data_IF_925447618545
#
_entry.id   IF_925447618545
#
_cell.length_a   1.000
_cell.length_b   1.000
_cell.length_c   1.000
_cell.angle_alpha   90.00
_cell.angle_beta   90.00
_cell.angle_gamma   90.00
#
_symmetry.space_group_name_H-M   'P 1'
#
loop_
_entity.id
_entity.type
_entity.pdbx_description
1 polymer ?
#
# COMPACT_ATOMS: atom_id res chain seq x y z
N UNK A 1 28.44 -68.37 -22.16
CA UNK A 1 29.92 -68.66 -22.82
C UNK A 1 30.13 -68.64 -24.24
N UNK A 2 30.80 -66.92 -24.88
CA UNK A 2 31.50 -67.26 -26.13
C UNK A 2 30.60 -67.04 -27.18
N UNK A 3 30.64 -65.94 -27.74
CA UNK A 3 30.90 -65.32 -29.01
C UNK A 3 31.53 -65.87 -30.16
N UNK A 4 31.85 -66.10 -31.32
CA UNK A 4 31.13 -65.11 -32.23
C UNK A 4 30.66 -65.21 -33.63
N UNK A 5 30.86 -64.30 -34.61
CA UNK A 5 31.31 -63.92 -36.09
C UNK A 5 30.70 -64.77 -37.08
N UNK A 6 29.93 -64.28 -37.74
CA UNK A 6 30.03 -63.71 -39.12
C UNK A 6 30.74 -64.95 -40.65
N UNK A 7 29.53 -63.71 -41.31
CA UNK A 7 30.42 -64.24 -42.63
C UNK A 7 28.59 -63.46 -43.07
N UNK A 8 28.79 -62.40 -44.11
CA UNK A 8 29.65 -62.04 -45.19
C UNK A 8 29.70 -61.08 -45.72
N UNK A 9 30.22 -59.67 -45.59
CA UNK A 9 31.34 -59.60 -46.84
C UNK A 9 30.34 -59.70 -48.66
N UNK A 10 30.05 -58.23 -48.76
CA UNK A 10 30.67 -57.26 -49.43
C UNK A 10 29.62 -55.89 -50.10
N UNK A 11 29.32 -54.73 -49.89
CA UNK A 11 29.92 -53.84 -50.64
C UNK A 11 30.09 -52.57 -49.91
N UNK A 12 30.98 -51.44 -50.00
CA UNK A 12 31.03 -50.13 -50.04
C UNK A 12 30.64 -49.39 -51.19
N UNK A 13 29.98 -48.17 -50.39
CA UNK A 13 30.10 -47.08 -51.01
C UNK A 13 29.19 -47.05 -52.42
N UNK A 14 28.45 -45.92 -52.32
CA UNK A 14 28.15 -44.65 -52.88
C UNK A 14 27.06 -43.73 -51.93
N UNK A 15 27.20 -42.84 -51.07
CA UNK A 15 26.65 -41.21 -51.77
C UNK A 15 25.20 -41.50 -51.44
N UNK A 16 24.52 -40.50 -50.72
CA UNK A 16 23.70 -39.44 -50.46
C UNK A 16 23.08 -39.04 -51.97
N UNK A 17 21.38 -39.11 -51.31
CA UNK A 17 20.45 -37.99 -51.23
C UNK A 17 19.32 -38.21 -51.62
N UNK A 18 18.36 -37.45 -51.02
CA UNK A 18 17.11 -37.14 -50.65
C UNK A 18 16.03 -38.33 -50.77
N UNK A 19 14.78 -38.02 -50.35
CA UNK A 19 14.00 -36.73 -49.33
C UNK A 19 13.06 -37.59 -48.57
N UNK A 20 13.26 -36.95 -47.24
CA UNK A 20 11.83 -36.50 -46.43
C UNK A 20 10.39 -37.47 -46.38
N UNK A 21 9.84 -38.11 -45.34
CA UNK A 21 8.62 -38.01 -44.57
C UNK A 21 8.81 -38.35 -43.46
N UNK A 22 8.44 -36.94 -42.80
CA UNK A 22 8.20 -36.58 -41.89
C UNK A 22 6.34 -37.19 -41.06
N UNK A 23 6.23 -38.12 -39.87
CA UNK A 23 5.21 -37.62 -39.53
C UNK A 23 4.97 -36.62 -38.53
N UNK A 24 4.00 -36.23 -38.37
CA UNK A 24 3.28 -35.15 -37.81
C UNK A 24 2.66 -35.76 -36.50
N UNK A 25 3.37 -35.71 -35.86
CA UNK A 25 2.72 -36.00 -34.35
C UNK A 25 2.58 -34.41 -33.62
N UNK A 26 0.60 -34.13 -33.69
CA UNK A 26 0.68 -32.90 -33.09
C UNK A 26 0.66 -33.43 -31.72
N UNK A 27 1.69 -32.66 -30.81
CA UNK A 27 1.94 -32.45 -29.67
C UNK A 27 1.32 -31.32 -29.52
N UNK A 28 0.35 -30.87 -28.97
CA UNK A 28 -0.28 -29.28 -28.85
C UNK A 28 0.47 -29.43 -27.03
N UNK A 29 1.01 -29.12 -26.87
CA UNK A 29 1.46 -28.33 -25.89
C UNK A 29 1.45 -27.28 -25.85
N UNK A 30 0.14 -27.48 -25.09
CA UNK A 30 -0.44 -25.39 -24.27
C UNK A 30 0.55 -25.11 -22.97
N UNK A 31 1.81 -24.44 -23.54
CA UNK A 31 3.04 -23.67 -22.71
C UNK A 31 1.64 -22.59 -21.95
N UNK A 32 0.97 -23.48 -21.06
CA UNK A 32 -0.18 -22.12 -20.43
C UNK A 32 0.95 -21.25 -19.45
N UNK A 33 1.91 -20.66 -20.43
CA UNK A 33 2.22 -19.21 -19.26
C UNK A 33 1.36 -18.60 -18.58
N UNK A 34 1.50 -18.82 -17.56
CA UNK A 34 0.67 -18.24 -16.73
C UNK A 34 1.14 -16.58 -16.69
N UNK A 35 0.34 -15.82 -16.72
CA UNK A 35 0.90 -14.69 -16.44
C UNK A 35 1.25 -14.42 -15.27
N UNK A 36 2.55 -14.42 -14.44
CA UNK A 36 3.03 -13.56 -13.48
C UNK A 36 2.54 -12.27 -13.11
N UNK A 37 0.77 -12.73 -12.58
CA UNK A 37 0.34 -11.59 -11.75
C UNK A 37 1.22 -10.94 -10.70
N UNK A 38 1.61 -9.58 -11.47
CA UNK A 38 2.36 -8.36 -10.25
C UNK A 38 1.89 -8.20 -9.26
N UNK A 39 1.08 -9.56 -8.64
CA UNK A 39 0.16 -8.82 -7.55
C UNK A 39 1.31 -8.08 -6.39
N UNK A 40 0.25 -6.74 -6.12
CA UNK A 40 1.28 -6.54 -5.28
C UNK A 40 2.16 -5.41 -5.38
N UNK A 41 2.48 -5.09 -6.32
CA UNK A 41 2.63 -3.76 -6.78
C UNK A 41 1.81 -2.72 -7.08
N UNK A 42 0.92 -2.67 -5.37
CA UNK A 42 0.95 -0.96 -5.44
C UNK A 42 2.08 -0.74 -5.73
N UNK A 43 2.48 0.46 -6.96
CA UNK A 43 3.99 0.89 -7.34
C UNK A 43 3.18 2.27 -6.23
N UNK A 44 4.24 3.22 -6.05
CA UNK A 44 4.01 4.28 -5.85
C UNK A 44 3.16 4.80 -6.63
N UNK A 45 1.64 5.50 -5.79
CA UNK A 45 1.11 6.14 -6.76
C UNK A 45 1.62 7.71 -7.31
N UNK A 46 2.15 7.95 -6.47
CA UNK A 46 2.85 9.37 -6.60
C UNK A 46 4.39 9.35 -7.56
N UNK A 47 3.96 9.91 -9.01
CA UNK A 47 4.28 9.87 -10.24
C UNK A 47 5.27 11.51 -9.84
N UNK A 48 6.72 11.50 -9.16
CA UNK A 48 7.35 12.32 -9.48
C UNK A 48 7.40 13.99 -10.20
N UNK A 49 6.99 13.30 -11.62
CA UNK A 49 6.69 13.98 -12.87
C UNK A 49 5.76 14.99 -12.84
N UNK A 50 4.82 14.53 -11.86
CA UNK A 50 3.37 15.17 -11.84
C UNK A 50 3.46 16.00 -10.42
N UNK A 51 4.58 16.43 -9.50
CA UNK A 51 4.75 16.70 -8.15
C UNK A 51 4.60 18.06 -8.50
N UNK A 52 4.22 19.18 -7.61
CA UNK A 52 3.95 20.68 -7.84
C UNK A 52 5.12 21.22 -6.99
N UNK A 53 4.56 20.60 -5.52
CA UNK A 53 5.01 21.19 -4.31
C UNK A 53 3.69 21.60 -3.22
N UNK A 54 3.76 21.41 -2.07
CA UNK A 54 2.72 22.15 -0.84
C UNK A 54 2.47 23.36 -1.34
N UNK A 55 3.48 24.59 -1.81
CA UNK A 55 3.20 25.61 -2.13
C UNK A 55 1.60 26.15 -2.87
N UNK A 56 1.83 25.53 -3.78
CA UNK A 56 0.70 25.78 -5.00
C UNK A 56 -0.45 24.96 -4.20
N UNK A 57 -0.73 24.65 -3.50
CA UNK A 57 -2.00 23.95 -2.58
C UNK A 57 -2.22 24.59 -1.57
N UNK A 58 -1.33 25.59 -0.87
CA UNK A 58 -1.41 26.63 0.22
C UNK A 58 -2.37 27.55 -0.08
N UNK A 59 -1.75 28.08 -1.29
CA UNK A 59 -3.25 29.23 -2.21
C UNK A 59 -4.44 29.22 -2.01
N UNK A 60 -4.73 27.85 -1.73
CA UNK A 60 -5.99 28.00 -0.94
C UNK A 60 -6.34 26.77 -0.25
N UNK A 61 -5.16 26.44 0.36
CA UNK A 61 -5.74 25.12 1.61
C UNK A 61 -4.52 25.92 2.62
N UNK A 62 -4.61 26.87 3.22
CA UNK A 62 -3.48 27.74 3.79
C UNK A 62 -3.78 26.94 5.45
N UNK A 63 -4.89 26.60 6.06
CA UNK A 63 -4.77 26.31 7.06
C UNK A 63 -4.30 24.40 7.37
N UNK A 64 -4.59 23.53 6.29
CA UNK A 64 -4.27 22.56 6.01
C UNK A 64 -2.68 22.33 6.05
N UNK A 65 -2.10 23.24 5.56
CA UNK A 65 -0.70 23.77 5.14
C UNK A 65 0.00 23.64 6.98
N UNK A 66 -0.89 24.16 7.79
CA UNK A 66 -0.02 24.68 8.83
C UNK A 66 -0.49 23.58 9.78
N UNK A 67 -1.63 22.52 9.63
CA UNK A 67 -1.73 21.53 10.49
C UNK A 67 -0.73 20.64 10.01
N UNK A 68 -0.54 20.35 8.39
CA UNK A 68 0.78 19.64 8.28
C UNK A 68 2.04 20.15 8.48
N UNK A 69 2.09 20.87 8.71
CA UNK A 69 3.85 21.44 8.93
C UNK A 69 4.15 20.88 10.86
N UNK A 70 3.01 20.38 11.65
CA UNK A 70 3.09 20.00 12.86
C UNK A 70 3.24 18.64 12.64
N UNK A 71 2.46 17.94 11.84
CA UNK A 71 2.78 16.30 11.42
C UNK A 71 4.06 15.52 11.56
N UNK A 72 4.16 14.17 11.76
CA UNK A 72 5.11 12.81 11.40
C UNK A 72 5.44 13.76 10.28
N UNK A 73 4.51 13.81 9.01
CA UNK A 73 5.04 13.32 7.64
C UNK A 73 5.66 14.78 7.55
N UNK A 74 5.61 15.88 7.82
CA UNK A 74 6.39 17.05 7.57
C UNK A 74 7.77 17.21 7.76
N UNK A 75 7.94 16.11 8.98
CA UNK A 75 9.01 16.23 9.99
C UNK A 75 9.77 14.79 9.30
N UNK A 76 9.33 14.02 8.27
CA UNK A 76 9.87 12.43 8.12
C UNK A 76 11.12 12.84 7.00
N UNK A 77 11.71 13.80 6.60
CA UNK A 77 12.88 14.63 6.33
C UNK A 77 13.54 14.84 7.52
N UNK A 78 13.34 15.02 8.40
CA UNK A 78 14.41 15.54 9.50
C UNK A 78 15.12 14.39 10.00
N UNK A 79 14.35 13.29 10.22
CA UNK A 79 14.82 11.49 11.22
C UNK A 79 16.04 11.38 10.71
N UNK A 80 17.08 12.14 10.07
CA UNK A 80 18.54 11.68 10.17
C UNK A 80 19.12 13.03 10.54
N UNK A 81 18.43 14.18 10.91
CA UNK A 81 19.33 15.43 11.99
C UNK A 81 18.83 15.43 13.31
N UNK A 82 17.23 14.85 13.61
CA UNK A 82 17.12 14.96 14.57
C UNK A 82 17.59 14.01 15.98
N UNK A 83 18.52 14.64 16.87
CA UNK A 83 18.84 13.99 17.85
C UNK A 83 18.31 12.62 18.33
N UNK A 84 17.41 12.92 18.58
CA UNK A 84 16.30 11.57 19.01
C UNK A 84 16.67 10.17 18.45
N UNK A 85 16.54 10.49 17.02
CA UNK A 85 16.54 9.34 15.43
C UNK A 85 17.65 9.55 15.01
N UNK A 86 18.17 10.46 14.78
CA UNK A 86 19.97 10.36 14.61
C UNK A 86 21.02 8.84 13.87
N UNK A 87 21.15 9.08 15.66
CA UNK A 87 22.02 7.64 15.18
C UNK A 87 21.54 6.58 14.50
N UNK A 88 20.43 6.08 14.88
CA UNK A 88 19.31 4.97 14.12
C UNK A 88 19.14 5.24 12.97
N UNK A 89 18.78 6.07 12.43
CA UNK A 89 19.30 6.50 11.08
C UNK A 89 20.23 6.14 10.38
N UNK A 90 21.19 7.17 11.20
CA UNK A 90 22.69 6.34 10.79
C UNK A 90 23.39 4.97 10.72
N UNK A 91 22.64 4.28 11.70
CA UNK A 91 22.82 2.63 11.96
C UNK A 91 22.12 2.23 10.56
N UNK A 92 20.73 2.57 10.35
CA UNK A 92 20.14 1.68 9.39
C UNK A 92 20.68 1.92 8.28
N UNK A 93 20.94 3.55 7.52
CA UNK A 93 21.69 3.98 6.38
C UNK A 93 22.83 2.81 6.38
N UNK A 94 23.61 3.01 7.22
CA UNK A 94 25.11 1.89 6.91
C UNK A 94 24.81 0.47 6.70
N UNK A 95 23.81 0.12 7.73
CA UNK A 95 23.72 -1.19 7.37
C UNK A 95 22.78 -2.10 6.11
N UNK A 96 22.32 -0.50 5.11
CA UNK A 96 21.91 -0.90 3.90
C UNK A 96 22.82 -0.38 2.84
N UNK A 97 24.00 0.02 2.69
CA UNK A 97 25.29 0.61 2.60
C UNK A 97 25.67 2.17 2.01
N UNK A 98 24.75 2.40 2.96
CA UNK A 98 24.79 4.51 2.33
C UNK A 98 25.97 4.72 3.72
N UNK A 99 26.23 5.68 2.95
CA UNK A 99 27.68 6.37 4.02
C UNK A 99 26.96 7.03 5.01
N UNK A 100 25.97 7.39 5.31
CA UNK A 100 25.46 8.03 6.46
C UNK A 100 23.86 8.40 6.64
N UNK A 101 22.78 8.79 7.59
CA UNK A 101 21.60 8.59 7.49
C UNK A 101 21.39 10.08 6.55
N UNK A 102 22.16 11.19 6.58
CA UNK A 102 21.99 12.04 5.51
C UNK A 102 22.17 11.85 3.64
N UNK A 103 22.44 10.03 3.43
CA UNK A 103 22.49 9.51 2.04
C UNK A 103 21.37 9.22 2.00
N UNK A 104 20.38 9.29 2.85
CA UNK A 104 19.06 8.76 2.31
C UNK A 104 18.00 9.38 1.90
N UNK A 105 18.42 11.02 1.71
CA UNK A 105 17.58 11.89 0.64
C UNK A 105 18.21 11.62 -0.78
N UNK A 106 19.02 10.82 -1.03
CA UNK A 106 19.22 10.50 -2.76
C UNK A 106 19.19 8.99 -2.88
N UNK A 107 18.75 8.33 -1.75
CA UNK A 107 18.15 6.96 -1.91
C UNK A 107 16.75 6.29 -2.18
N UNK A 108 16.79 5.92 -3.15
CA UNK A 108 15.54 5.42 -3.29
C UNK A 108 14.42 4.71 -2.46
N UNK A 109 15.51 3.55 -1.63
CA UNK A 109 14.53 2.96 -1.07
C UNK A 109 14.43 3.61 0.76
N UNK A 110 14.79 4.74 0.93
CA UNK A 110 14.63 5.92 1.98
C UNK A 110 13.40 6.55 1.38
N UNK A 111 14.13 7.41 -0.01
CA UNK A 111 13.14 8.74 -0.17
C UNK A 111 11.63 7.99 -0.96
N UNK A 112 11.04 6.65 -0.86
CA UNK A 112 10.02 6.34 -1.60
C UNK A 112 9.23 6.29 -0.25
N UNK A 113 9.38 6.55 1.41
CA UNK A 113 8.46 6.69 2.20
C UNK A 113 8.81 8.13 3.18
N UNK A 114 9.98 8.37 3.33
CA UNK A 114 10.34 9.90 4.37
C UNK A 114 10.19 10.90 3.59
N UNK A 115 10.13 10.68 2.37
CA UNK A 115 10.55 11.90 1.39
C UNK A 115 9.56 12.10 0.29
N UNK A 116 8.96 13.58 -0.02
CA UNK A 116 8.52 14.03 -1.45
C UNK A 116 9.65 13.98 -2.17
N UNK A 117 9.24 13.45 -3.34
CA UNK A 117 10.62 13.45 -5.06
C UNK A 117 9.78 14.31 -5.59
N UNK A 118 10.05 15.25 -6.38
CA UNK A 118 10.00 16.15 -7.79
C UNK A 118 10.75 15.67 -8.64
N UNK A 119 10.35 16.02 -10.21
CA UNK A 119 11.40 16.23 -11.29
C UNK A 119 11.43 17.08 -11.48
N UNK A 120 12.57 17.96 -11.29
CA UNK A 120 12.90 19.55 -11.41
C UNK A 120 14.18 19.52 -12.29
N UNK A 121 14.04 20.07 -13.83
CA UNK A 121 15.12 19.95 -14.51
C UNK A 121 15.94 19.03 -15.25
N UNK A 122 14.54 17.68 -15.16
CA UNK A 122 14.74 16.28 -15.40
C UNK A 122 15.72 15.77 -14.79
N UNK A 123 15.78 16.04 -13.71
CA UNK A 123 16.58 15.53 -12.15
C UNK A 123 15.99 15.09 -11.30
N UNK A 124 15.34 13.75 -10.63
CA UNK A 124 14.49 13.50 -9.54
C UNK A 124 15.42 14.66 -7.76
N UNK A 125 14.46 15.01 -7.25
CA UNK A 125 15.26 15.92 -6.05
C UNK A 125 14.04 15.23 -4.67
N UNK A 126 14.90 15.51 -3.42
CA UNK A 126 13.47 15.47 -2.66
C UNK A 126 13.07 17.34 -2.41
N UNK A 127 12.00 17.61 -2.10
CA UNK A 127 11.64 19.04 -1.76
C UNK A 127 10.76 19.06 -0.53
N UNK A 128 11.26 17.92 0.10
CA UNK A 128 10.43 17.89 1.82
C UNK A 128 9.97 16.78 2.16
N UNK A 129 9.23 16.63 3.48
CA UNK A 129 8.93 15.63 4.31
C UNK A 129 8.08 14.79 3.37
N UNK A 130 7.50 14.00 3.43
CA UNK A 130 6.13 13.40 3.17
C UNK A 130 4.65 15.06 2.81
N UNK A 131 4.36 14.88 1.73
CA UNK A 131 3.63 16.15 1.10
C UNK A 131 1.87 15.74 0.91
N UNK A 132 1.55 16.88 1.05
CA UNK A 132 0.01 16.68 0.45
C UNK A 132 -0.25 15.94 -0.93
N UNK A 133 0.78 15.83 -1.69
CA UNK A 133 0.65 14.95 -2.55
C UNK A 133 0.87 13.46 -2.93
N UNK A 134 1.88 13.09 -1.67
CA UNK A 134 1.81 12.16 -1.01
C UNK A 134 0.97 11.06 -0.30
N UNK A 135 -0.24 11.92 -0.04
CA UNK A 135 -1.99 11.32 -0.05
C UNK A 135 -2.76 11.64 -1.39
N UNK A 136 -2.80 12.79 -1.88
CA UNK A 136 -3.64 13.14 -2.51
C UNK A 136 -2.87 13.02 -3.80
N UNK A 137 -1.99 12.50 -4.17
CA UNK A 137 -1.80 11.84 -5.48
C UNK A 137 -0.90 13.41 -6.20
N UNK A 138 -0.20 13.52 -7.82
CA UNK A 138 0.65 14.45 -8.11
C UNK A 138 -0.61 15.48 -8.36
N UNK A 139 -0.10 16.46 -8.21
CA UNK A 139 -1.00 17.98 -8.05
C UNK A 139 -1.01 18.86 -9.98
N UNK A 140 -0.03 18.05 -10.52
CA UNK A 140 0.32 18.89 -12.08
C UNK A 140 -1.26 18.81 -12.77
N UNK A 141 -1.99 17.85 -13.15
CA UNK A 141 -2.80 17.47 -14.03
C UNK A 141 -4.10 17.87 -13.36
N UNK A 142 -4.56 17.87 -12.26
CA UNK A 142 -5.52 18.19 -11.73
C UNK A 142 -6.11 19.63 -10.49
N UNK A 143 -4.32 19.80 -10.24
CA UNK A 143 -4.70 21.48 -9.26
C UNK A 143 -5.81 22.76 -10.15
N UNK A 144 -5.05 22.93 -11.73
CA UNK A 144 -6.25 23.74 -12.11
C UNK A 144 -7.66 23.34 -12.00
N UNK A 145 -7.75 22.38 -12.57
CA UNK A 145 -9.47 21.97 -12.50
C UNK A 145 -10.20 21.93 -10.88
N UNK A 146 -9.01 21.32 -10.19
CA UNK A 146 -9.63 21.82 -8.46
C UNK A 146 -10.52 23.10 -8.42
N UNK A 147 -9.36 23.80 -8.60
CA UNK A 147 -9.83 25.40 -8.09
C UNK A 147 -11.11 26.12 -9.32
N UNK A 148 -11.38 25.54 -10.35
CA UNK A 148 -11.98 26.46 -11.64
C UNK A 148 -13.51 26.40 -11.01
N UNK A 149 -13.72 27.17 -9.92
CA UNK A 149 -15.12 27.20 -9.53
C UNK A 149 -16.10 27.99 -10.68
N UNK A 150 -15.30 29.23 -11.80
CA UNK A 150 -16.28 29.86 -12.58
C UNK A 150 -16.33 29.06 -13.84
N UNK A 151 -15.53 28.47 -14.60
CA UNK A 151 -15.85 27.70 -15.67
C UNK A 151 -16.57 25.90 -14.88
N UNK A 152 -16.16 25.72 -14.04
CA UNK A 152 -17.31 24.40 -13.75
C UNK A 152 -17.60 25.07 -12.52
N UNK A 153 -18.87 25.52 -11.98
CA UNK A 153 -19.36 25.94 -10.83
C UNK A 153 -19.94 24.56 -9.92
N UNK A 154 -20.12 23.01 -10.47
CA UNK A 154 -20.47 22.20 -10.02
C UNK A 154 -19.24 21.31 -9.42
N UNK A 155 -19.59 21.09 -7.77
CA UNK A 155 -18.10 20.67 -7.36
C UNK A 155 -18.09 19.54 -7.69
N UNK A 156 -19.36 18.54 -8.01
CA UNK A 156 -19.26 17.04 -7.99
C UNK A 156 -18.30 17.03 -9.44
N UNK A 157 -18.74 17.44 -10.59
CA UNK A 157 -18.33 17.44 -11.70
C UNK A 157 -16.75 17.53 -11.76
N UNK A 158 -16.05 18.82 -10.65
CA UNK A 158 -14.65 19.26 -10.30
C UNK A 158 -14.04 18.15 -9.59
N UNK A 159 -14.83 17.37 -8.99
CA UNK A 159 -14.54 16.20 -8.42
C UNK A 159 -14.22 14.80 -9.19
N UNK A 160 -15.08 14.63 -10.05
CA UNK A 160 -14.80 13.71 -10.97
C UNK A 160 -13.73 13.92 -11.83
N UNK A 161 -13.74 15.27 -12.23
CA UNK A 161 -12.43 14.93 -13.76
C UNK A 161 -11.52 15.38 -12.88
N UNK A 162 -10.93 15.87 -11.54
CA UNK A 162 -9.90 16.14 -10.60
C UNK A 162 -9.20 14.65 -10.31
N UNK A 163 -10.21 13.71 -10.05
CA UNK A 163 -10.03 12.26 -9.44
C UNK A 163 -9.96 11.24 -10.91
N UNK A 164 -10.09 11.85 -12.14
CA UNK A 164 -10.06 11.42 -13.44
C UNK A 164 -8.61 11.44 -13.56
N UNK A 165 -8.05 12.68 -13.23
CA UNK A 165 -6.89 12.85 -13.46
C UNK A 165 -5.57 12.60 -12.58
N UNK A 166 -6.16 11.68 -11.50
CA UNK A 166 -4.61 11.34 -10.59
C UNK A 166 -5.09 11.71 -8.99
N UNK A 167 -6.13 12.84 -8.70
CA UNK A 167 -6.34 13.02 -7.07
C UNK A 167 -7.33 11.78 -6.37
N UNK A 168 -6.15 11.91 -5.62
CA UNK A 168 -7.17 10.79 -4.21
C UNK A 168 -7.53 11.71 -3.54
N UNK A 169 -8.94 11.39 -3.40
CA UNK A 169 -9.96 12.27 -2.52
C UNK A 169 -10.29 11.18 -0.96
N UNK A 170 -10.26 11.82 0.13
CA UNK A 170 -10.60 11.65 1.20
C UNK A 170 -11.28 10.74 1.27
N UNK A 171 -12.73 10.39 0.82
CA UNK A 171 -14.02 9.70 0.86
C UNK A 171 -13.40 8.57 0.30
N UNK A 172 -12.46 8.73 -1.06
CA UNK A 172 -12.11 7.19 -1.03
C UNK A 172 -11.42 6.14 -0.33
N UNK A 173 -11.50 5.25 0.80
CA UNK A 173 -11.19 5.48 1.87
C UNK A 173 -10.35 4.38 1.87
N UNK A 174 -10.48 3.14 0.43
CA UNK A 174 -9.93 2.34 -0.05
C UNK A 174 -8.41 2.57 -0.80
N UNK A 175 -8.66 3.54 -1.51
CA UNK A 175 -7.31 4.00 -2.41
C UNK A 175 -6.40 5.04 -1.78
N UNK A 176 -6.95 5.69 -0.27
CA UNK A 176 -6.04 6.30 0.94
C UNK A 176 -5.22 5.35 1.86
N UNK A 177 -5.84 4.80 2.01
CA UNK A 177 -5.96 3.31 2.78
C UNK A 177 -4.54 2.64 2.40
N UNK A 178 -4.99 2.26 1.12
CA UNK A 178 -3.46 1.87 0.47
C UNK A 178 -2.51 2.71 0.33
N UNK A 179 -2.81 3.47 0.33
CA UNK A 179 -1.72 4.69 -0.02
C UNK A 179 -0.81 5.08 1.24
N UNK A 180 -1.53 5.25 2.46
CA UNK A 180 -1.23 4.84 3.85
C UNK A 180 0.04 3.55 3.67
N UNK A 181 -0.63 2.44 3.98
CA UNK A 181 0.06 1.26 3.72
C UNK A 181 1.29 1.36 3.19
N UNK A 182 1.58 1.86 1.87
CA UNK A 182 2.62 1.95 1.44
C UNK A 182 3.85 2.04 2.22
N UNK A 183 3.56 2.87 2.85
CA UNK A 183 4.60 3.58 3.84
C UNK A 183 4.76 3.08 5.23
N UNK A 184 3.79 2.52 5.84
CA UNK A 184 3.44 2.14 7.39
C UNK A 184 3.37 0.82 7.56
N UNK A 185 3.54 -0.33 6.49
CA UNK A 185 4.08 -1.82 6.32
C UNK A 185 5.34 -2.08 5.73
N UNK A 186 6.15 -2.18 5.88
CA UNK A 186 7.58 -2.19 5.02
C UNK A 186 7.51 -3.57 4.49
N UNK A 187 7.72 -3.07 2.96
CA UNK A 187 7.75 -4.71 1.53
C UNK A 187 9.14 -4.73 1.69
N UNK A 188 10.12 -4.19 2.31
CA UNK A 188 11.28 -4.97 1.85
C UNK A 188 11.83 -5.87 3.26
N UNK A 189 12.70 -6.61 2.76
CA UNK A 189 12.71 -8.03 4.00
C UNK A 189 14.19 -7.66 4.55
N UNK A 190 14.66 -6.87 3.56
CA UNK A 190 16.23 -6.76 3.98
C UNK A 190 16.49 -5.84 4.76
N UNK A 191 15.64 -4.47 4.50
CA UNK A 191 15.41 -3.13 5.10
C UNK A 191 14.81 -3.55 6.83
N UNK A 192 14.30 -4.37 6.89
CA UNK A 192 13.86 -4.77 8.19
C UNK A 192 15.03 -5.62 8.83
N UNK A 193 15.26 -7.10 8.28
CA UNK A 193 16.43 -7.71 8.45
C UNK A 193 17.31 -7.77 8.85
N UNK A 194 18.09 -6.97 7.76
CA UNK A 194 19.53 -6.77 8.03
C UNK A 194 19.62 -4.77 8.37
N UNK A 195 18.71 -3.99 7.77
CA UNK A 195 19.04 -2.61 8.03
C UNK A 195 18.37 -2.80 9.75
N UNK A 196 17.78 -3.42 10.17
CA UNK A 196 16.95 -3.50 11.82
C UNK A 196 15.99 -2.19 11.26
N UNK A 197 15.40 -2.12 10.47
CA UNK A 197 13.92 -0.79 10.46
C UNK A 197 12.91 -1.53 11.21
N UNK A 198 12.11 -1.08 11.16
CA UNK A 198 10.88 -1.64 12.24
C UNK A 198 9.99 -1.87 10.97
N UNK A 199 9.60 -3.62 10.89
CA UNK A 199 8.88 -4.13 9.82
C UNK A 199 6.87 -2.91 9.74
N UNK A 200 6.73 -2.67 10.36
CA UNK A 200 5.45 -1.63 10.84
C UNK A 200 5.81 -0.13 11.30
N UNK A 201 5.07 0.53 11.31
CA UNK A 201 4.89 1.71 12.09
C UNK A 201 3.79 1.14 13.59
N UNK A 202 4.67 1.68 14.21
CA UNK A 202 4.32 1.03 16.31
C UNK A 202 2.89 1.94 16.25
N UNK A 203 2.11 0.71 16.69
CA UNK A 203 0.47 1.20 17.20
C UNK A 203 -0.26 1.76 15.47
N UNK A 204 0.18 1.48 14.38
CA UNK A 204 -0.43 2.09 12.69
C UNK A 204 -2.18 1.18 13.21
N UNK A 205 -2.94 2.37 12.67
CA UNK A 205 -4.73 2.10 12.72
C UNK A 205 -4.73 3.23 12.22
N UNK A 206 -6.01 2.75 11.16
CA UNK A 206 -6.38 4.18 9.87
C UNK A 206 -7.29 4.89 10.60
N UNK A 207 -8.47 4.28 11.53
CA UNK A 207 -8.55 5.33 12.13
C UNK A 207 -7.96 6.13 12.98
N UNK A 208 -7.63 5.74 14.05
CA UNK A 208 -6.99 6.48 14.80
C UNK A 208 -5.86 7.35 14.34
N UNK A 209 -5.49 7.18 13.13
CA UNK A 209 -4.12 8.76 12.77
C UNK A 209 -4.95 8.99 11.97
N UNK A 210 -5.94 8.85 11.13
CA UNK A 210 -6.73 9.96 10.47
C UNK A 210 -7.57 11.28 11.30
N UNK A 211 -7.72 10.42 12.65
CA UNK A 211 -8.35 11.45 13.49
C UNK A 211 -7.38 12.26 14.25
N UNK A 212 -6.30 11.81 14.17
CA UNK A 212 -5.52 13.12 15.08
C UNK A 212 -4.31 13.75 14.37
N UNK A 213 -3.25 13.69 14.25
CA UNK A 213 -2.42 14.90 13.36
C UNK A 213 -2.49 14.76 12.05
N UNK A 214 -3.16 13.70 11.69
CA UNK A 214 -3.70 14.14 9.65
C UNK A 214 -4.91 14.61 9.71
N UNK A 215 -5.33 14.79 10.83
CA UNK A 215 -6.87 15.06 10.00
C UNK A 215 -6.79 16.76 10.21
N UNK A 216 -7.21 17.22 9.25
CA UNK A 216 -7.68 18.53 8.38
C UNK A 216 -8.86 18.69 7.84
N UNK A 217 -10.07 18.90 8.93
CA UNK A 217 -11.03 19.22 8.48
C UNK A 217 -11.73 21.02 8.21
N UNK A 218 -11.29 21.41 7.78
CA UNK A 218 -11.91 22.75 7.59
C UNK A 218 -12.80 23.84 6.82
N UNK A 219 -13.67 22.38 6.32
CA UNK A 219 -14.90 22.53 6.07
C UNK A 219 -15.69 23.33 7.12
N UNK A 220 -15.39 24.19 7.78
CA UNK A 220 -16.63 24.86 8.76
C UNK A 220 -17.24 26.49 7.99
N UNK A 221 -17.61 27.40 8.52
CA UNK A 221 -18.34 28.47 8.21
C UNK A 221 -17.03 29.32 7.86
N UNK A 222 -16.25 29.51 8.59
CA UNK A 222 -15.33 30.60 8.62
C UNK A 222 -14.08 29.87 7.60
N UNK A 223 -13.44 28.82 7.55
CA UNK A 223 -12.10 27.59 7.20
C UNK A 223 -11.29 28.03 7.83
N UNK A 224 -11.12 28.16 9.17
CA UNK A 224 -10.15 28.86 9.91
C UNK A 224 -10.05 27.44 11.23
N UNK A 225 -11.18 26.56 11.17
CA UNK A 225 -10.69 25.72 12.64
C UNK A 225 -10.42 24.27 12.16
N UNK A 226 -10.18 23.50 12.75
CA UNK A 226 -10.35 21.89 12.68
C UNK A 226 -11.62 21.63 13.18
N UNK A 227 -12.58 21.57 12.73
CA UNK A 227 -13.83 21.53 13.06
C UNK A 227 -14.09 19.85 13.72
N UNK A 228 -14.73 19.74 15.10
CA UNK A 228 -14.88 18.80 15.62
C UNK A 228 -15.87 17.63 14.91
N UNK A 229 -17.10 18.62 14.64
CA UNK A 229 -17.67 17.91 13.96
C UNK A 229 -17.85 18.65 12.18
N UNK A 230 -17.41 18.05 11.46
CA UNK A 230 -18.19 17.85 9.77
C UNK A 230 -17.80 16.77 9.22
N UNK A 231 -18.39 16.58 7.97
CA UNK A 231 -17.89 15.13 6.96
C UNK A 231 -17.10 14.36 7.48
N UNK A 232 -16.21 14.49 7.39
CA UNK A 232 -14.55 13.22 7.64
C UNK A 232 -15.12 13.03 9.55
N UNK A 233 -15.62 13.50 9.93
CA UNK A 233 -15.70 12.66 11.35
C UNK A 233 -16.91 12.51 11.71
N UNK A 234 -17.99 11.97 10.98
CA UNK A 234 -19.29 11.43 10.55
C UNK A 234 -18.57 9.83 11.49
N UNK A 235 -19.42 9.58 12.62
CA UNK A 235 -19.22 8.12 13.10
C UNK A 235 -18.98 7.14 12.23
N UNK A 236 -19.87 7.00 10.49
CA UNK A 236 -20.13 5.93 9.85
C UNK A 236 -18.81 5.74 8.81
N UNK A 237 -18.14 7.16 8.54
CA UNK A 237 -16.64 7.36 8.24
C UNK A 237 -15.38 6.55 9.09
N UNK A 238 -15.49 6.47 10.79
CA UNK A 238 -14.74 6.29 11.73
C UNK A 238 -15.03 4.62 11.58
N UNK A 239 -16.12 4.14 11.26
CA UNK A 239 -16.39 2.83 11.11
C UNK A 239 -15.66 1.90 10.12
N UNK A 240 -16.00 2.69 8.76
CA UNK A 240 -15.76 2.47 7.68
C UNK A 240 -13.99 2.28 7.79
N UNK A 241 -13.13 3.59 8.26
CA UNK A 241 -11.92 3.91 8.14
C UNK A 241 -11.35 1.80 9.03
N UNK A 242 -11.95 2.17 10.22
CA UNK A 242 -11.90 1.02 11.43
C UNK A 242 -11.45 -0.09 10.22
N UNK A 243 -12.68 -0.50 9.84
CA UNK A 243 -12.97 -1.99 9.14
C UNK A 243 -11.87 -1.95 7.60
N UNK A 244 -11.86 -0.95 7.17
CA UNK A 244 -11.49 -1.20 5.85
C UNK A 244 -9.79 -0.76 6.00
N UNK A 245 -9.81 -0.28 7.32
CA UNK A 245 -8.04 -0.21 7.62
C UNK A 245 -7.53 -1.80 7.86
N UNK A 246 -8.32 -2.42 8.81
CA UNK A 246 -8.16 -3.73 9.68
C UNK A 246 -8.01 -4.67 7.77
N UNK A 247 -9.11 -4.72 7.12
CA UNK A 247 -8.84 -5.66 5.72
C UNK A 247 -7.59 -5.44 5.24
N UNK A 248 -7.30 -4.08 4.76
CA UNK A 248 -6.11 -4.04 4.12
C UNK A 248 -4.55 -4.82 4.61
N UNK A 249 -4.68 -3.92 6.50
CA UNK A 249 -3.73 -4.14 6.82
C UNK A 249 -3.58 -6.05 6.99
N UNK A 250 -4.27 -6.80 6.75
CA UNK A 250 -4.63 -8.18 6.52
C UNK A 250 -4.11 -8.71 5.21
N UNK A 251 -4.28 -8.18 4.31
CA UNK A 251 -3.91 -8.66 2.99
C UNK A 251 -2.67 -7.73 2.80
N UNK A 252 -2.26 -6.77 2.98
CA UNK A 252 -1.03 -6.54 2.99
C UNK A 252 0.61 -7.26 3.58
N UNK A 253 -0.05 -7.63 4.78
CA UNK A 253 0.71 -8.18 6.08
C UNK A 253 0.66 -9.53 5.24
N UNK A 254 -0.36 -10.43 4.73
CA UNK A 254 -0.30 -11.85 3.90
C UNK A 254 0.25 -12.11 2.60
N UNK A 255 -0.05 -10.77 1.48
CA UNK A 255 1.30 -10.52 0.46
C UNK A 255 2.54 -10.23 0.77
N UNK A 256 2.95 -9.61 1.68
CA UNK A 256 4.50 -9.35 2.77
C UNK A 256 4.64 -10.61 3.50
N UNK A 257 4.34 -11.59 4.19
CA UNK A 257 4.25 -12.97 4.30
C UNK A 257 4.81 -14.34 3.30
N UNK A 258 3.97 -13.83 1.90
CA UNK A 258 4.36 -15.14 1.08
C UNK A 258 5.51 -14.24 0.47
N UNK A 259 5.74 -13.23 0.32
CA UNK A 259 6.95 -12.59 -0.93
C UNK A 259 8.20 -12.62 0.59
N UNK A 260 8.05 -13.08 1.77
CA UNK A 260 9.29 -12.76 2.86
C UNK A 260 10.28 -13.78 2.55
N UNK A 261 11.50 -14.41 2.02
CA UNK A 261 12.12 -14.82 2.00
C UNK A 261 13.08 -16.01 3.19
N UNK A 262 13.07 -15.40 4.56
CA UNK A 262 14.02 -15.66 5.43
C UNK A 262 13.29 -16.29 6.21
N UNK A 263 13.36 -17.87 6.74
CA UNK A 263 12.17 -18.46 7.38
C UNK A 263 12.67 -17.91 9.41
N UNK A 264 11.67 -17.70 9.72
CA UNK A 264 11.72 -17.12 11.41
C UNK A 264 12.58 -15.59 11.43
N UNK A 265 12.73 -14.72 10.65
CA UNK A 265 13.09 -13.55 10.31
C UNK A 265 12.70 -12.56 10.83
N UNK A 266 12.93 -11.69 11.70
CA UNK A 266 12.25 -10.49 12.10
C UNK A 266 10.92 -9.88 11.30
N UNK A 267 11.06 -9.69 9.55
CA UNK A 267 10.08 -9.64 8.82
C UNK A 267 8.81 -10.18 9.11
N UNK A 268 9.43 -11.61 8.47
CA UNK A 268 8.09 -12.57 8.42
C UNK A 268 7.28 -12.86 9.73
N UNK A 269 8.41 -12.64 10.60
CA UNK A 269 7.74 -12.86 12.30
C UNK A 269 6.50 -11.57 12.61
N UNK A 270 6.81 -10.39 12.03
CA UNK A 270 6.43 -9.07 11.94
C UNK A 270 4.84 -9.08 11.05
N UNK A 271 5.02 -9.73 9.62
CA UNK A 271 3.98 -10.16 9.24
C UNK A 271 2.54 -11.08 9.52
N UNK A 272 3.55 -12.03 9.93
CA UNK A 272 2.43 -13.42 10.03
C UNK A 272 1.81 -13.20 11.38
N UNK A 273 2.78 -12.61 12.57
CA UNK A 273 1.92 -12.02 13.64
C UNK A 273 0.66 -11.46 13.54
N UNK A 274 1.19 -10.35 12.56
CA UNK A 274 -0.18 -9.27 12.51
C UNK A 274 -1.35 -10.09 11.75
N UNK A 275 -0.70 -10.88 10.95
CA UNK A 275 -2.12 -11.24 9.67
C UNK A 275 -2.81 -12.43 10.51
N UNK A 276 -2.34 -13.38 11.94
CA UNK A 276 -3.04 -13.79 12.64
C UNK A 276 -3.94 -13.40 13.56
N UNK A 277 -3.19 -12.30 14.54
CA UNK A 277 -3.90 -11.35 15.16
C UNK A 277 -5.37 -10.77 14.43
N UNK A 278 -5.39 -10.77 13.30
CA UNK A 278 -6.19 -9.70 12.19
C UNK A 278 -7.29 -11.22 12.28
N UNK A 279 -6.95 -12.30 11.68
CA UNK A 279 -7.70 -13.40 11.62
C UNK A 279 -8.48 -14.33 12.91
N UNK A 280 -7.67 -14.09 13.82
CA UNK A 280 -7.96 -14.95 14.78
C UNK A 280 -8.77 -13.96 15.99
N UNK A 281 -8.71 -12.76 15.91
CA UNK A 281 -9.29 -12.28 16.83
C UNK A 281 -10.08 -10.78 16.54
N UNK A 282 -9.85 -10.02 15.81
CA UNK A 282 -10.26 -8.91 15.26
C UNK A 282 -11.34 -8.86 13.99
N UNK A 283 -10.82 -9.61 13.20
CA UNK A 283 -12.37 -9.79 12.23
C UNK A 283 -13.02 -10.88 12.63
N UNK A 284 -12.95 -11.87 13.69
CA UNK A 284 -14.01 -12.70 14.07
C UNK A 284 -15.01 -11.71 15.02
N UNK A 285 -14.40 -10.78 16.02
CA UNK A 285 -14.83 -9.50 16.67
C UNK A 285 -15.64 -8.63 16.02
N UNK A 286 -15.12 -7.96 15.10
CA UNK A 286 -15.65 -7.15 13.99
C UNK A 286 -17.85 -8.04 13.64
N UNK A 287 -16.87 -9.19 13.04
CA UNK A 287 -18.61 -9.59 13.10
C UNK A 287 -19.34 -10.20 13.71
N UNK A 288 -18.83 -10.70 14.92
CA UNK A 288 -19.51 -11.11 16.19
C UNK A 288 -20.04 -9.35 16.55
N UNK A 289 -19.70 -8.01 16.65
CA UNK A 289 -20.27 -7.22 16.84
C UNK A 289 -21.47 -6.60 15.81
N UNK A 290 -20.86 -7.17 14.76
CA UNK A 290 -22.13 -6.96 14.06
C UNK A 290 -23.35 -7.52 13.90
N UNK A 291 -23.33 -9.38 14.12
CA UNK A 291 -23.99 -9.68 14.63
C UNK A 291 -24.71 -10.05 13.12
N UNK A 292 -26.47 -9.71 13.22
CA UNK A 292 -26.91 -10.28 12.16
C UNK A 292 -27.07 -9.31 10.61
N UNK A 293 -25.97 -8.60 11.12
CA UNK A 293 -25.89 -7.21 9.95
C UNK A 293 -24.65 -7.31 9.22
N UNK A 294 -23.72 -8.34 9.61
CA UNK A 294 -22.53 -8.39 8.94
C UNK A 294 -22.80 -8.30 7.34
N UNK A 295 -22.36 -7.89 6.77
CA UNK A 295 -22.24 -7.45 5.31
C UNK A 295 -21.61 -9.18 4.62
N UNK A 296 -21.98 -9.53 3.63
CA UNK A 296 -21.51 -10.84 3.41
C UNK A 296 -19.86 -11.32 2.82
N UNK A 297 -19.32 -9.55 2.61
CA UNK A 297 -18.09 -9.34 2.15
C UNK A 297 -17.29 -9.95 3.08
N UNK A 298 -17.43 -9.13 4.47
CA UNK A 298 -16.73 -10.32 5.79
C UNK A 298 -16.86 -11.52 6.21
N UNK A 299 -17.94 -12.36 5.39
CA UNK A 299 -17.98 -13.61 5.77
C UNK A 299 -17.62 -14.22 4.83
N UNK A 300 -17.03 -14.27 3.19
CA UNK A 300 -16.20 -13.84 2.35
C UNK A 300 -15.00 -14.21 2.60
N UNK A 301 -14.49 -12.88 3.12
CA UNK A 301 -12.73 -12.46 3.73
C UNK A 301 -12.64 -13.92 4.58
N UNK A 302 -13.77 -14.04 5.46
CA UNK A 302 -13.49 -15.00 6.72
C UNK A 302 -13.40 -16.02 6.00
N UNK A 303 -14.10 -16.62 5.34
CA UNK A 303 -14.23 -17.91 4.59
C UNK A 303 -12.46 -18.24 4.27
N UNK A 304 -12.57 -17.24 3.51
CA UNK A 304 -10.54 -17.42 2.34
C UNK A 304 -9.40 -17.25 3.48
N UNK A 305 -9.67 -16.95 4.64
CA UNK A 305 -8.44 -16.46 5.90
C UNK A 305 -8.74 -17.38 6.84
N UNK A 306 -9.54 -18.11 6.96
CA UNK A 306 -9.76 -19.47 8.18
C UNK A 306 -9.21 -20.81 6.90
N UNK A 307 -9.01 -20.60 6.23
CA UNK A 307 -8.82 -21.78 4.83
C UNK A 307 -6.72 -21.52 5.30
N UNK A 308 -6.20 -20.70 5.48
CA UNK A 308 -5.02 -20.15 5.27
C UNK A 308 -4.08 -20.49 6.27
N UNK A 309 -3.12 -21.73 6.30
CA UNK A 309 -1.65 -21.93 7.01
C UNK A 309 -0.77 -20.54 7.00
N UNK A 310 -0.81 -19.84 7.80
CA UNK A 310 0.51 -18.63 7.52
C UNK A 310 1.83 -19.45 7.87
N UNK A 311 2.00 -20.66 8.47
CA UNK A 311 3.32 -21.16 8.46
C UNK A 311 3.02 -22.24 7.11
N UNK A 312 2.43 -22.36 5.82
CA UNK A 312 2.51 -23.03 5.14
C UNK A 312 3.02 -22.70 3.73
N UNK A 313 2.64 -22.98 2.37
CA UNK A 313 3.64 -22.92 1.24
C UNK A 313 3.14 -21.63 1.30
N UNK A 314 3.92 -20.63 0.66
CA UNK A 314 4.14 -18.90 0.46
C UNK A 314 2.84 -18.98 -0.97
N UNK A 315 2.82 -19.99 -1.79
CA UNK A 315 2.27 -19.52 -2.94
C UNK A 315 0.78 -19.67 -2.61
N UNK A 316 0.02 -20.48 -1.96
CA UNK A 316 -1.36 -20.07 -0.91
C UNK A 316 -1.48 -18.86 0.06
N UNK A 317 -0.40 -18.25 0.41
CA UNK A 317 -0.43 -17.45 1.22
C UNK A 317 -0.48 -16.56 0.34
N UNK A 318 0.15 -16.56 -0.89
CA UNK A 318 0.33 -15.15 -2.11
C UNK A 318 -1.44 -15.87 -2.54
N UNK A 319 -2.21 -16.54 -2.50
CA UNK A 319 -2.48 -16.66 -3.65
C UNK A 319 -4.14 -16.22 -2.68
N UNK A 320 -4.29 -16.41 -1.27
CA UNK A 320 -5.23 -15.72 -0.22
C UNK A 320 -5.36 -14.38 -0.28
N UNK A 321 -3.94 -13.59 -0.10
CA UNK A 321 -3.60 -12.41 -0.01
C UNK A 321 -4.22 -11.70 -1.90
N UNK A 322 -4.51 -11.98 -2.89
CA UNK A 322 -4.55 -11.36 -3.81
C UNK A 322 -6.08 -11.96 -3.67
N UNK A 323 -7.00 -13.42 -3.16
CA UNK A 323 -8.32 -13.41 -3.39
C UNK A 323 -8.63 -12.33 -2.18
N UNK A 324 -8.55 -12.18 -1.54
CA UNK A 324 -8.84 -10.38 -0.65
C UNK A 324 -9.84 -9.73 -1.54
N UNK A 325 -8.71 -9.25 -2.26
CA UNK A 325 -8.82 -7.90 -3.28
C UNK A 325 -10.55 -7.57 -3.59
N UNK A 326 -11.16 -8.47 -3.94
CA UNK A 326 -12.28 -8.27 -4.62
C UNK A 326 -13.31 -8.35 -3.67
N UNK A 327 -13.69 -8.93 -2.33
CA UNK A 327 -14.15 -8.56 -1.71
C UNK A 327 -13.97 -7.30 -0.43
N UNK A 328 -13.08 -6.84 -0.52
CA UNK A 328 -12.59 -5.46 0.18
C UNK A 328 -12.59 -4.55 -0.82
N UNK A 329 -12.60 -4.96 -1.70
CA UNK A 329 -13.40 -3.64 -2.89
C UNK A 329 -14.53 -3.38 -2.47
N UNK A 330 -15.02 -4.53 -3.03
CA UNK A 330 -16.53 -4.65 -2.83
C UNK A 330 -17.23 -3.97 -1.79
N UNK A 331 -16.77 -4.52 -0.58
CA UNK A 331 -16.85 -3.81 0.94
C UNK A 331 -16.75 -1.91 1.29
N UNK A 332 -15.75 -1.98 0.43
CA UNK A 332 -15.35 -0.47 0.33
C UNK A 332 -16.12 0.25 -0.54
N UNK A 333 -16.60 -0.34 -1.34
CA UNK A 333 -17.36 0.63 -2.20
C UNK A 333 -18.87 0.81 -1.66
N UNK A 334 -19.31 -0.56 -1.28
CA UNK A 334 -20.79 -0.60 -0.76
C UNK A 334 -21.18 -0.08 0.49
N UNK A 335 -19.87 0.04 1.23
CA UNK A 335 -20.24 0.48 2.86
C UNK A 335 -19.74 1.97 2.61
N UNK A 336 -20.69 2.58 2.97
CA UNK A 336 -20.47 4.48 4.09
C UNK A 336 -20.00 4.56 5.42
N UNK A 337 -20.41 3.02 6.29
CA UNK A 337 -20.35 2.76 7.72
C UNK A 337 -21.61 3.27 8.36
N UNK A 338 -22.37 3.30 7.74
CA UNK A 338 -24.08 3.67 8.33
C UNK A 338 -24.54 2.10 8.93
N UNK A 339 -24.44 1.40 7.93
CA UNK A 339 -24.55 -0.51 8.62
C UNK A 339 -23.29 -0.87 9.14
N UNK A 340 -22.39 -0.53 9.87
CA UNK A 340 -21.32 -0.64 10.41
C UNK A 340 -21.38 -0.60 13.02
N UNK A 341 -22.99 0.06 12.86
CA UNK A 341 -23.27 1.00 14.32
C UNK A 341 -22.52 -0.47 15.33
N UNK A 342 -22.53 -1.82 15.22
CA UNK A 342 -22.29 -2.29 16.32
C UNK A 342 -20.19 -2.79 16.63
N UNK A 343 -19.78 -1.72 15.78
CA UNK A 343 -18.06 -2.00 16.05
C UNK A 343 -18.05 -0.38 16.14
N UNK A 344 -18.99 0.18 17.12
CA UNK A 344 -18.69 1.88 17.90
C UNK A 344 -17.52 0.80 19.02
N UNK A 345 -18.00 0.03 20.06
CA UNK A 345 -16.87 -0.16 21.07
C UNK A 345 -15.55 -0.46 20.25
N UNK A 346 -15.18 -0.96 18.84
CA UNK A 346 -13.79 -0.98 18.99
C UNK A 346 -13.17 0.06 18.13
N UNK A 347 -14.05 0.93 17.96
CA UNK A 347 -13.24 2.23 17.28
C UNK A 347 -12.65 3.02 18.73
N UNK A 348 -10.62 3.21 18.23
CA UNK A 348 -9.77 4.01 19.26
C UNK A 348 -9.85 4.94 19.49
N UNK A 349 -10.59 4.89 21.24
CA UNK A 349 -10.41 5.95 21.78
C UNK A 349 -9.42 7.01 21.89
N UNK A 350 -8.69 7.31 21.50
CA UNK A 350 -7.40 7.95 21.08
C UNK A 350 -7.11 8.41 20.03
N UNK A 351 -6.29 9.02 19.62
CA UNK A 351 -5.72 9.42 18.40
C UNK A 351 -3.93 9.48 18.35
N UNK A 352 -3.97 9.11 16.97
CA UNK A 352 -2.27 9.51 16.93
C UNK A 352 -1.73 11.02 16.74
N UNK A 353 -1.34 12.16 17.96
CA UNK A 353 -0.98 12.83 17.58
C UNK A 353 -2.19 14.06 18.30
N UNK A 354 -2.27 15.18 18.29
CA UNK A 354 -3.04 16.17 18.07
C UNK A 354 -3.63 16.52 17.01
N UNK A 355 -5.03 16.83 16.83
CA UNK A 355 -5.39 17.93 15.73
C UNK A 355 -5.08 19.09 16.01
N UNK A 356 -4.36 19.66 14.99
CA UNK A 356 -4.13 21.16 14.85
C UNK A 356 -5.53 22.12 15.25
N UNK A 357 -5.43 23.49 15.92
CA UNK A 357 -6.27 24.17 16.39
C UNK A 357 -5.81 25.35 16.08
N UNK A 358 -6.15 26.72 15.25
CA UNK A 358 -5.33 27.82 15.14
C UNK A 358 -5.36 29.15 16.76
#
# INVERSE_FOLDING_TARGET
MQSPAHRDVAQQINQRSQMQFIPILRAFGLLCLAPALALGQAASTLHPEKVIGNTKCADCHEQELKAWKLSGHARSDSVHRDAKTRATADKIAKAMGLKSGAAMTTSALCTECHFTRQKVGGSLRVIGGVSCESCHGGGKDYHSIHGETEKIPDRDERRKRSKALGMLYPHDTHLVAQNCFNCHIIRDEKLVNVGGHPARSKGFNLASWTAGEVRHNFYDKDFKRNAETNLDTDTNRKRKMLVVGMLLDLQYSLANLARGKTPGGAYRKAMGNRAYGIINKELPLVIEKLGDEVPKELLEIQTIVKAVKLSGKQSLVAEAAASLEGPITAFSKAQDGSALAGVDSLIPKTAKGQAWQP
#
